data_IF_309970752455
#
_entry.id   IF_309970752455
#
_cell.length_a   1.000
_cell.length_b   1.000
_cell.length_c   1.000
_cell.angle_alpha   90.00
_cell.angle_beta   90.00
_cell.angle_gamma   90.00
#
_symmetry.space_group_name_H-M   'P 1'
#
loop_
_entity.id
_entity.type
_entity.pdbx_description
1 polymer ?
#
# COMPACT_ATOMS: atom_id res chain seq x y z
N UNK A 1 -15.72 -20.10 -2.01
CA UNK A 1 -14.76 -19.47 -3.11
C UNK A 1 -14.55 -18.61 -2.81
N UNK A 2 -12.90 -18.44 -3.08
CA UNK A 2 -11.83 -17.41 -3.01
C UNK A 2 -11.84 -17.14 -4.67
N UNK A 3 -11.92 -15.87 -4.54
CA UNK A 3 -11.43 -14.90 -5.49
C UNK A 3 -10.67 -14.07 -5.87
N UNK A 4 -9.68 -13.89 -6.63
CA UNK A 4 -8.96 -12.59 -6.71
C UNK A 4 -8.97 -12.00 -8.61
N UNK A 5 -8.91 -10.74 -8.39
CA UNK A 5 -9.04 -9.98 -9.37
C UNK A 5 -7.77 -8.82 -9.26
N UNK A 6 -6.83 -9.36 -10.44
CA UNK A 6 -5.82 -8.07 -10.31
C UNK A 6 -5.67 -7.60 -11.73
N UNK A 7 -5.47 -6.25 -11.77
CA UNK A 7 -5.57 -5.49 -12.99
C UNK A 7 -3.83 -4.53 -12.60
N UNK A 8 -2.88 -4.48 -14.02
CA UNK A 8 -1.86 -3.92 -13.35
C UNK A 8 -1.19 -3.13 -14.84
N UNK A 9 -0.80 -2.12 -14.42
CA UNK A 9 -0.38 -0.85 -15.60
C UNK A 9 0.77 -0.24 -15.49
N UNK A 10 2.03 -0.51 -16.81
CA UNK A 10 3.75 -0.72 -16.01
C UNK A 10 4.18 0.94 -16.97
N UNK A 11 3.28 1.12 -17.60
CA UNK A 11 3.63 2.23 -18.68
C UNK A 11 2.61 3.49 -18.64
N UNK A 12 1.95 3.80 -17.15
CA UNK A 12 0.45 4.42 -17.34
C UNK A 12 1.69 5.89 -17.51
N UNK A 13 0.56 6.92 -17.79
CA UNK A 13 1.03 8.41 -17.86
C UNK A 13 -0.64 8.90 -17.53
N UNK A 14 -0.12 9.27 -16.22
CA UNK A 14 -1.39 10.72 -15.35
C UNK A 14 -1.46 11.75 -16.34
N UNK A 15 -0.53 12.58 -16.66
CA UNK A 15 -0.15 13.76 -17.54
C UNK A 15 -0.86 13.48 -18.73
N UNK A 16 -1.32 12.60 -19.41
CA UNK A 16 -1.99 12.00 -20.70
C UNK A 16 -3.35 11.87 -20.44
N UNK A 17 -3.81 11.17 -19.30
CA UNK A 17 -5.33 11.01 -19.20
C UNK A 17 -6.23 11.78 -19.40
N UNK A 18 -5.56 13.69 -19.52
CA UNK A 18 -6.99 14.25 -20.16
C UNK A 18 -6.36 14.86 -21.69
N UNK A 19 -5.32 14.14 -22.53
CA UNK A 19 -5.72 14.49 -23.61
C UNK A 19 -6.72 13.69 -24.45
N UNK A 20 -7.45 14.09 -25.50
CA UNK A 20 -8.15 13.73 -26.44
C UNK A 20 -7.06 12.60 -26.98
N UNK A 21 -8.00 11.58 -27.21
CA UNK A 21 -7.42 10.47 -27.97
C UNK A 21 -6.00 9.53 -27.36
N UNK A 22 -5.97 9.86 -26.35
CA UNK A 22 -5.04 8.99 -25.21
C UNK A 22 -4.89 7.71 -25.08
N UNK A 23 -6.47 7.84 -24.35
CA UNK A 23 -7.30 6.00 -24.32
C UNK A 23 -7.02 5.77 -25.27
N UNK A 24 -5.92 4.38 -25.69
CA UNK A 24 -5.68 3.67 -26.34
C UNK A 24 -5.27 1.81 -26.26
N UNK A 25 -5.41 1.22 -25.57
CA UNK A 25 -6.81 1.29 -24.08
C UNK A 25 -7.03 2.49 -23.23
N UNK A 26 -5.33 2.64 -22.86
CA UNK A 26 -4.95 3.53 -21.41
C UNK A 26 -4.04 4.52 -21.80
N UNK A 27 -3.71 5.55 -20.85
CA UNK A 27 -2.55 6.67 -21.64
C UNK A 27 -1.62 6.24 -21.37
N UNK A 28 -0.67 5.87 -22.13
CA UNK A 28 1.24 5.39 -22.08
C UNK A 28 1.44 6.64 -22.37
N UNK A 29 3.08 6.41 -21.65
CA UNK A 29 4.33 7.04 -21.78
C UNK A 29 5.21 7.77 -20.89
N UNK A 30 5.08 7.66 -19.58
CA UNK A 30 5.70 8.46 -18.89
C UNK A 30 6.18 7.30 -17.50
N UNK A 31 6.10 6.18 -17.74
CA UNK A 31 6.39 4.96 -17.11
C UNK A 31 5.87 4.88 -15.45
N UNK A 32 4.96 5.33 -15.12
CA UNK A 32 4.41 4.93 -14.10
C UNK A 32 3.67 3.61 -13.94
N UNK A 33 3.40 2.57 -12.62
CA UNK A 33 2.75 1.93 -12.57
C UNK A 33 1.29 2.01 -11.97
N UNK A 34 0.40 1.74 -12.49
CA UNK A 34 -0.81 1.74 -11.67
C UNK A 34 -1.63 0.17 -11.57
N UNK A 35 -1.79 0.00 -10.23
CA UNK A 35 -2.17 -1.51 -10.32
C UNK A 35 -4.08 -1.14 -9.33
N UNK A 36 -4.63 -2.14 -9.39
CA UNK A 36 -5.83 -2.52 -9.05
C UNK A 36 -5.90 -4.02 -8.07
N UNK A 37 -6.31 -4.05 -7.21
CA UNK A 37 -6.76 -5.24 -7.04
C UNK A 37 -7.38 -5.53 -5.94
N UNK A 38 -8.64 -6.60 -5.97
CA UNK A 38 -9.83 -7.21 -5.13
C UNK A 38 -9.84 -8.84 -5.14
N UNK A 39 -9.89 -8.58 -3.77
CA UNK A 39 -9.94 -10.27 -3.25
C UNK A 39 -10.82 -10.50 -2.54
N UNK A 40 -11.54 -11.77 -2.56
CA UNK A 40 -13.05 -11.94 -2.03
C UNK A 40 -13.35 -13.41 -1.18
N UNK A 41 -13.15 -13.46 -0.45
CA UNK A 41 -13.85 -14.78 0.03
C UNK A 41 -15.25 -15.05 0.85
N UNK A 42 -16.30 -14.83 0.01
CA UNK A 42 -17.12 -14.30 0.17
C UNK A 42 -17.83 -13.04 1.56
N UNK A 43 -18.06 -13.74 2.09
CA UNK A 43 -18.74 -12.95 3.77
C UNK A 43 -17.84 -12.73 4.35
N UNK A 44 -16.23 -13.74 4.39
CA UNK A 44 -15.48 -14.10 5.53
C UNK A 44 -14.28 -12.49 5.73
N UNK A 45 -14.17 -12.34 4.00
CA UNK A 45 -12.55 -11.48 3.93
C UNK A 45 -13.28 -11.00 2.41
N UNK A 46 -12.87 -9.31 2.56
CA UNK A 46 -12.66 -8.86 1.24
C UNK A 46 -11.59 -8.03 1.52
N UNK A 47 -10.80 -7.07 0.37
CA UNK A 47 -9.84 -6.27 0.09
C UNK A 47 -9.43 -6.38 -1.37
N UNK A 48 -10.03 -4.13 -1.29
CA UNK A 48 -9.25 -3.79 -2.24
C UNK A 48 -8.46 -2.99 -1.88
N UNK A 49 -7.26 -3.23 -3.53
CA UNK A 49 -6.13 -2.22 -2.51
C UNK A 49 -5.97 -1.22 -4.03
N UNK A 50 -5.52 -0.09 -4.24
CA UNK A 50 -5.04 0.73 -5.03
C UNK A 50 -3.81 1.25 -5.07
N UNK A 51 -2.87 1.25 -5.93
CA UNK A 51 -1.20 1.40 -5.98
C UNK A 51 -0.82 2.25 -6.84
N UNK A 52 -0.34 3.15 -6.97
CA UNK A 52 0.48 4.48 -8.21
C UNK A 52 1.46 4.48 -7.71
N UNK A 53 2.33 4.74 -8.62
CA UNK A 53 3.78 4.51 -8.41
C UNK A 53 4.13 5.39 -9.61
N UNK A 54 4.67 6.27 -9.46
CA UNK A 54 5.93 7.67 -9.90
C UNK A 54 7.46 7.40 -9.79
N UNK A 55 8.10 6.53 -10.92
CA UNK A 55 9.54 6.11 -10.61
C UNK A 55 10.27 7.61 -10.63
N UNK A 56 9.74 8.58 -11.38
CA UNK A 56 10.54 9.53 -11.70
C UNK A 56 10.08 11.33 -11.53
N UNK A 57 9.83 11.43 -10.35
CA UNK A 57 8.88 12.74 -9.87
C UNK A 57 10.16 13.31 -10.40
N UNK A 58 9.40 14.79 -11.01
CA UNK A 58 9.95 15.49 -11.49
C UNK A 58 11.40 15.70 -13.02
N UNK A 59 11.22 14.36 -13.36
CA UNK A 59 11.75 13.90 -14.73
C UNK A 59 13.19 14.05 -14.66
N UNK A 60 14.08 14.53 -13.31
CA UNK A 60 15.44 14.47 -13.19
C UNK A 60 16.45 13.54 -12.86
N UNK A 61 15.96 12.82 -11.40
CA UNK A 61 16.34 11.93 -10.45
C UNK A 61 15.19 11.16 -10.21
N UNK A 62 16.15 9.53 -10.00
CA UNK A 62 15.24 8.54 -9.83
C UNK A 62 14.91 8.50 -8.13
N UNK A 63 13.90 9.71 -8.18
CA UNK A 63 13.20 10.03 -6.87
C UNK A 63 11.57 9.04 -7.31
N UNK A 64 11.31 8.14 -6.36
CA UNK A 64 10.28 7.48 -6.33
C UNK A 64 9.00 8.30 -5.43
N UNK A 65 8.02 8.48 -6.35
CA UNK A 65 6.79 8.51 -5.38
C UNK A 65 5.71 7.68 -5.72
N UNK A 66 4.91 7.25 -4.16
CA UNK A 66 4.20 5.74 -4.17
C UNK A 66 3.23 6.18 -3.70
N UNK A 67 1.67 5.76 -3.70
CA UNK A 67 0.55 5.82 -3.11
C UNK A 67 -0.61 5.01 -3.12
N UNK A 68 -0.68 4.21 -2.14
CA UNK A 68 -1.12 3.20 -1.88
C UNK A 68 -2.66 3.42 -0.95
N UNK A 69 -3.93 3.13 -1.83
CA UNK A 69 -5.04 2.81 -0.62
C UNK A 69 -5.49 1.94 -0.55
N UNK A 70 -6.02 1.02 0.54
CA UNK A 70 -6.61 0.04 0.85
C UNK A 70 -7.58 0.00 1.83
N UNK A 71 -8.52 -1.25 1.37
CA UNK A 71 -9.73 -1.31 2.70
C UNK A 71 -9.77 -2.83 2.26
N UNK A 72 -9.64 -3.50 3.27
CA UNK A 72 -9.94 -4.87 3.90
C UNK A 72 -10.96 -4.77 4.84
N UNK A 73 -11.85 -5.90 4.50
CA UNK A 73 -13.08 -6.25 5.97
C UNK A 73 -12.96 -7.67 6.20
N UNK A 74 -12.50 -8.00 7.07
CA UNK A 74 -12.95 -8.92 7.78
C UNK A 74 -13.94 -9.67 8.78
N UNK A 75 -14.75 -10.94 8.49
CA UNK A 75 -15.51 -11.23 9.47
C UNK A 75 -15.99 -12.55 9.74
N UNK A 76 -16.97 -12.77 10.37
CA UNK A 76 -16.93 -13.92 11.15
C UNK A 76 -18.34 -14.88 10.17
N UNK A 77 -18.60 -14.36 8.61
CA UNK A 77 -19.10 -14.75 7.53
C UNK A 77 -20.65 -14.45 7.92
N UNK A 78 -21.06 -14.08 8.83
CA UNK A 78 -22.58 -13.54 9.12
C UNK A 78 -22.75 -12.34 8.23
N UNK A 79 -23.80 -12.28 7.51
CA UNK A 79 -24.93 -11.30 6.76
C UNK A 79 -24.75 -9.99 7.71
N UNK A 80 -24.43 -8.45 6.87
CA UNK A 80 -24.76 -7.41 7.41
C UNK A 80 -26.15 -7.20 8.03
N UNK A 81 -27.22 -7.31 7.57
CA UNK A 81 -28.20 -7.85 7.97
C UNK A 81 -29.41 -9.12 7.67
N UNK A 82 -30.10 -8.99 8.75
CA UNK A 82 -30.64 -10.21 8.82
C UNK A 82 -32.02 -9.15 8.85
N UNK A 83 -33.34 -9.96 8.18
CA UNK A 83 -34.41 -9.55 7.82
C UNK A 83 -34.70 -8.21 7.88
N UNK A 84 -34.03 -7.04 7.38
CA UNK A 84 -33.86 -5.88 6.51
C UNK A 84 -32.95 -5.22 8.20
N UNK A 85 -32.51 -5.72 9.48
CA UNK A 85 -32.43 -5.45 10.95
C UNK A 85 -30.73 -5.59 11.15
N UNK A 86 -30.29 -4.64 11.22
CA UNK A 86 -28.58 -4.99 11.87
C UNK A 86 -27.92 -6.09 12.62
N UNK A 87 -27.48 -6.78 12.27
CA UNK A 87 -27.30 -8.47 12.43
C UNK A 87 -25.96 -8.17 14.04
N UNK A 88 -27.04 -8.30 15.04
CA UNK A 88 -26.05 -8.09 16.59
C UNK A 88 -25.16 -9.12 15.83
N UNK A 89 -24.89 -10.73 15.36
CA UNK A 89 -24.25 -11.85 15.80
C UNK A 89 -23.17 -11.42 14.86
N UNK A 90 -23.06 -10.17 14.05
CA UNK A 90 -22.20 -9.88 13.22
C UNK A 90 -20.74 -9.12 13.75
N UNK A 91 -19.49 -10.11 13.70
CA UNK A 91 -18.40 -9.76 13.79
C UNK A 91 -17.84 -9.26 13.14
N UNK A 92 -16.69 -8.05 12.75
CA UNK A 92 -16.39 -7.68 11.79
C UNK A 92 -15.05 -6.62 12.55
N UNK A 93 -13.68 -6.90 11.91
CA UNK A 93 -13.14 -5.71 11.69
C UNK A 93 -12.50 -5.37 10.21
N UNK A 94 -12.41 -3.61 10.16
CA UNK A 94 -12.81 -3.24 9.08
C UNK A 94 -11.60 -1.99 9.04
N UNK A 95 -10.70 -2.40 8.04
CA UNK A 95 -9.21 -1.68 8.17
C UNK A 95 -9.18 -0.57 6.75
N UNK A 96 -9.47 0.61 6.82
CA UNK A 96 -9.19 1.41 5.54
C UNK A 96 -7.66 2.59 5.67
N UNK A 97 -6.77 1.91 4.87
CA UNK A 97 -5.39 2.80 4.93
C UNK A 97 -5.02 3.70 3.69
N UNK A 98 -4.53 4.73 3.79
CA UNK A 98 -3.70 5.43 3.01
C UNK A 98 -2.10 5.22 3.38
N UNK A 99 -1.30 5.40 2.21
CA UNK A 99 0.06 5.27 2.20
C UNK A 99 0.72 5.68 1.54
N UNK A 100 1.38 7.36 1.68
CA UNK A 100 2.53 8.00 0.87
C UNK A 100 3.84 7.48 1.20
N UNK A 101 4.77 7.34 0.14
CA UNK A 101 6.03 6.99 0.13
C UNK A 101 6.73 7.55 -0.90
N UNK A 102 7.89 8.47 -1.01
CA UNK A 102 8.95 8.58 -1.19
C UNK A 102 10.16 7.87 -1.28
N UNK A 103 10.76 7.47 -2.38
CA UNK A 103 12.03 7.06 -2.60
C UNK A 103 13.03 7.65 -3.15
N UNK A 104 14.54 7.83 -2.70
CA UNK A 104 15.50 8.47 -3.72
C UNK A 104 16.46 8.11 -2.71
N UNK A 105 17.45 7.21 -4.31
CA UNK A 105 18.68 7.42 -4.27
C UNK A 105 19.84 8.54 -3.77
N UNK A 106 20.52 8.46 -2.79
CA UNK A 106 21.18 9.18 -2.39
C UNK A 106 23.42 8.80 -3.50
N UNK A 107 24.01 9.85 -3.54
CA UNK A 107 25.12 10.04 -4.25
C UNK A 107 26.24 10.48 -3.27
N UNK A 108 25.95 10.33 -2.24
CA UNK A 108 27.08 10.58 -1.05
C UNK A 108 26.50 9.77 0.24
N UNK A 109 27.67 9.01 1.11
CA UNK A 109 28.86 8.50 0.51
C UNK A 109 29.44 8.03 -0.99
N UNK A 110 28.60 7.00 -1.17
CA UNK A 110 28.37 6.45 -2.43
C UNK A 110 27.02 6.43 -3.26
N UNK A 111 27.47 5.83 -4.43
CA UNK A 111 26.14 5.38 -5.05
C UNK A 111 25.23 3.97 -4.61
N UNK A 112 25.45 4.16 -3.76
CA UNK A 112 24.91 2.68 -3.11
C UNK A 112 23.69 2.78 -2.15
N UNK A 113 23.57 3.90 -1.89
CA UNK A 113 22.64 4.24 -0.75
C UNK A 113 21.11 4.89 -1.15
N UNK A 114 20.32 4.29 -0.71
CA UNK A 114 18.80 4.50 -1.05
C UNK A 114 18.47 4.75 0.22
N UNK A 115 17.09 6.22 0.49
CA UNK A 115 16.42 6.48 1.52
C UNK A 115 14.95 6.10 0.70
N UNK A 116 14.24 5.37 1.67
CA UNK A 116 12.67 5.70 1.23
C UNK A 116 11.63 5.80 3.03
N UNK A 117 11.28 6.96 2.66
CA UNK A 117 10.32 7.83 3.40
C UNK A 117 9.45 7.45 3.41
N UNK A 118 7.90 6.51 3.93
CA UNK A 118 6.84 6.77 4.06
C UNK A 118 6.00 6.75 5.37
N UNK A 119 4.62 7.86 4.95
CA UNK A 119 3.31 7.74 5.69
C UNK A 119 2.38 7.23 5.52
N UNK A 120 1.95 6.31 6.40
CA UNK A 120 0.74 6.01 6.57
C UNK A 120 -0.01 6.25 7.30
N UNK A 121 -1.41 6.22 7.10
CA UNK A 121 -2.55 6.18 7.98
C UNK A 121 -3.65 4.75 8.12
N UNK A 122 -4.24 4.73 9.01
CA UNK A 122 -5.02 3.52 9.38
C UNK A 122 -6.35 3.86 9.79
N UNK A 123 -7.28 3.29 9.64
CA UNK A 123 -8.79 3.36 10.35
C UNK A 123 -9.06 2.28 10.33
N UNK A 124 -9.62 2.17 11.45
CA UNK A 124 -9.99 1.24 12.24
C UNK A 124 -11.12 0.97 12.18
N UNK A 125 -12.34 -0.20 12.32
CA UNK A 125 -13.42 -0.17 12.72
C UNK A 125 -13.87 -1.64 13.03
N UNK A 126 -14.33 -1.80 14.37
CA UNK A 126 -14.43 -3.22 15.10
C UNK A 126 -15.95 -2.65 15.28
N UNK A 127 -16.92 -4.02 14.98
CA UNK A 127 -18.09 -4.15 15.13
C UNK A 127 -17.96 -5.73 15.98
N UNK A 128 -18.42 -5.45 17.31
CA UNK A 128 -17.76 -6.97 18.26
C UNK A 128 -17.12 -7.51 17.98
N UNK A 129 -16.19 -7.18 17.92
CA UNK A 129 -14.44 -7.62 17.54
C UNK A 129 -13.61 -7.41 18.73
N UNK A 130 -13.64 -8.25 19.11
CA UNK A 130 -12.44 -8.13 20.54
C UNK A 130 -11.71 -8.71 20.22
N UNK A 131 -10.95 -9.29 19.38
CA UNK A 131 -9.82 -10.34 19.16
C UNK A 131 -8.29 -9.42 18.99
N UNK A 132 -7.95 -8.32 18.83
CA UNK A 132 -6.32 -7.45 18.60
C UNK A 132 -6.94 -6.11 19.51
N UNK A 133 -7.94 -5.92 19.83
CA UNK A 133 -8.05 -4.95 20.68
C UNK A 133 -8.54 -5.13 21.72
N UNK A 134 -8.58 -4.12 23.18
CA UNK A 134 -8.80 -4.23 24.04
C UNK A 134 -10.59 -3.70 24.63
N UNK A 135 -11.93 -3.26 23.15
CA UNK A 135 -12.82 -3.15 23.12
C UNK A 135 -13.52 -3.84 22.13
N UNK A 136 -14.60 -4.04 21.62
CA UNK A 136 -15.22 -4.75 20.75
C UNK A 136 -15.43 -4.54 19.94
N UNK A 137 -15.74 -2.72 20.17
CA UNK A 137 -16.88 -1.81 19.25
C UNK A 137 -16.12 -0.93 19.27
N UNK A 138 -16.03 0.28 18.44
CA UNK A 138 -15.60 1.52 17.90
C UNK A 138 -14.70 1.91 17.18
N UNK A 139 -14.12 2.62 17.37
CA UNK A 139 -12.86 3.00 15.97
C UNK A 139 -11.70 3.23 16.69
N UNK A 140 -10.81 2.98 16.19
CA UNK A 140 -9.13 2.81 16.18
C UNK A 140 -8.14 3.58 14.99
N UNK A 141 -7.55 4.74 15.30
CA UNK A 141 -6.63 5.34 14.30
C UNK A 141 -5.58 5.45 14.66
N UNK A 142 -4.31 4.76 13.26
CA UNK A 142 -3.13 4.55 13.67
C UNK A 142 -2.43 5.72 12.74
N UNK A 143 -1.09 6.73 13.00
CA UNK A 143 -0.32 7.08 12.08
C UNK A 143 1.10 6.18 12.68
N UNK A 144 1.62 6.25 10.91
CA UNK A 144 2.80 5.86 11.10
C UNK A 144 3.86 6.27 10.23
N UNK A 145 4.89 6.20 10.29
CA UNK A 145 6.12 7.01 9.70
C UNK A 145 7.12 5.99 9.71
N UNK A 146 7.46 5.33 8.14
CA UNK A 146 8.86 4.41 7.97
C UNK A 146 9.83 5.25 7.59
N UNK A 147 10.99 5.27 8.30
CA UNK A 147 11.67 5.67 7.39
C UNK A 147 13.30 4.49 7.59
N UNK A 148 13.60 4.28 6.09
CA UNK A 148 14.28 3.18 5.40
C UNK A 148 15.15 3.70 5.09
N UNK A 149 16.77 3.56 5.31
CA UNK A 149 18.32 3.74 4.56
C UNK A 149 19.04 2.31 4.44
N UNK A 150 18.97 1.96 3.00
CA UNK A 150 19.74 0.81 2.62
C UNK A 150 20.61 1.08 2.12
N UNK A 151 22.01 0.46 1.66
CA UNK A 151 23.02 0.60 1.61
C UNK A 151 23.20 -1.34 1.18
N UNK A 152 23.38 -0.90 -0.64
CA UNK A 152 22.94 -2.23 -1.45
C UNK A 152 24.64 -2.27 -2.35
N UNK A 153 25.83 -2.93 -2.00
CA UNK A 153 26.65 -2.77 -3.08
C UNK A 153 27.37 -4.60 -3.19
N UNK A 154 25.96 -5.37 -2.95
CA UNK A 154 26.91 -6.74 -3.54
C UNK A 154 26.96 -6.65 -4.86
N UNK A 155 28.00 -7.24 -4.83
CA UNK A 155 28.29 -7.61 -7.02
C UNK A 155 27.49 -8.60 -7.33
N UNK A 156 27.06 -9.48 -6.69
CA UNK A 156 26.30 -10.48 -7.17
C UNK A 156 24.88 -11.01 -6.16
N UNK A 157 23.44 -11.15 -6.70
CA UNK A 157 22.47 -11.33 -5.57
C UNK A 157 22.78 -12.97 -4.91
N UNK A 158 22.97 -13.88 -6.37
CA UNK A 158 22.75 -15.53 -5.66
C UNK A 158 24.70 -15.66 -4.93
N UNK A 159 25.52 -15.18 -5.65
CA UNK A 159 27.22 -15.57 -5.01
C UNK A 159 27.98 -14.17 -5.13
N UNK A 160 27.33 -13.42 -4.08
CA UNK A 160 28.64 -12.30 -3.89
C UNK A 160 30.05 -12.62 -3.28
N UNK A 161 30.34 -11.72 -4.26
CA UNK A 161 31.86 -12.43 -4.12
C UNK A 161 32.72 -11.02 -2.84
N UNK A 162 31.87 -9.88 -3.33
CA UNK A 162 32.50 -8.53 -2.52
C UNK A 162 31.06 -7.54 -2.42
N UNK A 163 31.29 -6.63 -1.74
CA UNK A 163 30.73 -5.60 -1.55
C UNK A 163 29.82 -6.08 0.27
N UNK A 164 28.33 -5.64 0.23
CA UNK A 164 27.74 -5.39 1.56
C UNK A 164 26.20 -4.89 1.47
N UNK A 165 25.36 -5.40 1.65
CA UNK A 165 24.00 -5.23 2.23
C UNK A 165 23.84 -4.74 3.61
N UNK A 166 23.59 -3.95 3.77
CA UNK A 166 23.21 -2.96 4.93
C UNK A 166 22.06 -2.38 4.62
N UNK A 167 20.76 -2.59 5.42
CA UNK A 167 19.87 -1.75 6.18
C UNK A 167 19.16 -1.07 7.42
N UNK A 168 19.03 -0.15 7.84
CA UNK A 168 17.89 0.22 8.91
C UNK A 168 17.04 1.16 8.48
N UNK A 169 15.94 0.22 9.67
CA UNK A 169 14.72 0.59 9.30
C UNK A 169 14.36 1.15 10.84
N UNK A 170 13.52 2.58 10.90
CA UNK A 170 13.35 3.00 11.69
C UNK A 170 11.22 3.17 11.75
N UNK A 171 10.66 2.84 12.79
CA UNK A 171 8.97 3.03 12.04
C UNK A 171 8.85 3.65 13.58
N UNK A 172 8.03 4.86 13.53
CA UNK A 172 7.42 5.38 14.51
C UNK A 172 6.01 5.30 14.72
N UNK A 173 5.45 5.41 15.72
CA UNK A 173 3.51 5.60 15.64
C UNK A 173 3.80 6.29 17.05
N UNK A 174 3.50 7.91 16.43
CA UNK A 174 3.48 9.19 17.65
C UNK A 174 1.91 8.56 18.53
N UNK A 175 2.11 9.19 19.94
CA UNK A 175 0.21 8.84 20.21
C UNK A 175 0.02 9.86 20.48
N UNK A 176 -1.51 10.00 19.95
CA UNK A 176 -2.68 10.93 19.82
C UNK A 176 -3.48 10.78 20.27
#
# INVERSE_FOLDING_TARGET
VVGTLGVSFTNFSARNMFKKGAWKPIPTGDGQRVSLRAQSNGLFFQSYNFSFMEPWLGGKKPNALSFNVWRSVQSNGQPKRVDGEINASRQSLQITGVQVGFGQRWKKPDDWFTMNVALSYQHFQLNNYGVFFSFSDGTANNLSANFTLARNSISDPIYPVWGSNISLSVKATPPY
#
